data_IF_385588538979
#
_entry.id   IF_385588538979
#
_cell.length_a   1.000
_cell.length_b   1.000
_cell.length_c   1.000
_cell.angle_alpha   90.00
_cell.angle_beta   90.00
_cell.angle_gamma   90.00
#
_symmetry.space_group_name_H-M   'P 1'
#
loop_
_entity.id
_entity.type
_entity.pdbx_description
1 polymer ?
#
# COMPACT_ATOMS: atom_id res chain seq x y z
N UNK A 1 -32.78 -3.32 54.56
CA UNK A 1 -32.87 -2.86 53.13
C UNK A 1 -31.31 -3.16 52.34
N UNK A 2 -31.78 -3.43 51.05
CA UNK A 2 -30.12 -3.91 50.53
C UNK A 2 -30.00 -2.33 50.03
N UNK A 3 -29.00 -2.21 50.25
CA UNK A 3 -28.73 -1.00 49.46
C UNK A 3 -27.51 -1.14 48.30
N UNK A 4 -27.40 -2.35 47.92
CA UNK A 4 -26.33 -3.15 46.92
C UNK A 4 -27.33 -3.73 45.94
N UNK A 5 -26.66 -4.25 44.89
CA UNK A 5 -27.18 -5.00 43.79
C UNK A 5 -25.74 -5.54 42.74
N UNK A 6 -26.34 -6.47 42.12
CA UNK A 6 -25.16 -7.07 41.17
C UNK A 6 -25.30 -6.64 39.96
N UNK A 7 -24.54 -6.83 38.70
CA UNK A 7 -24.52 -6.67 37.44
C UNK A 7 -23.93 -7.69 36.96
N UNK A 8 -24.91 -8.73 35.63
CA UNK A 8 -23.89 -9.75 35.37
C UNK A 8 -24.65 -9.79 33.50
N UNK A 9 -23.35 -10.31 32.79
CA UNK A 9 -23.61 -10.16 31.34
C UNK A 9 -22.84 -10.60 30.59
N UNK A 10 -22.97 -11.04 29.61
CA UNK A 10 -22.52 -11.77 28.70
C UNK A 10 -21.57 -10.40 27.21
N UNK A 11 -20.19 -10.25 27.05
CA UNK A 11 -19.67 -9.18 26.22
C UNK A 11 -19.68 -10.49 24.56
N UNK A 12 -20.06 -10.00 23.68
CA UNK A 12 -20.22 -10.33 22.20
C UNK A 12 -19.39 -9.40 21.40
N UNK A 13 -19.30 -10.16 20.22
CA UNK A 13 -18.65 -9.57 19.15
C UNK A 13 -19.67 -9.28 17.93
N UNK A 14 -19.01 -8.66 16.90
CA UNK A 14 -20.61 -8.38 15.69
C UNK A 14 -21.13 -9.45 15.49
N UNK A 15 -20.27 -10.71 15.41
CA UNK A 15 -21.45 -11.94 15.01
C UNK A 15 -21.87 -12.74 16.19
N UNK A 16 -22.23 -12.25 17.41
CA UNK A 16 -22.78 -12.86 18.33
C UNK A 16 -21.81 -14.00 19.16
N UNK A 17 -20.51 -14.14 18.97
CA UNK A 17 -19.93 -15.13 19.51
C UNK A 17 -19.53 -14.57 21.15
N UNK A 18 -19.46 -15.18 22.08
CA UNK A 18 -18.92 -14.04 23.38
C UNK A 18 -17.25 -14.19 23.55
N UNK A 19 -16.83 -13.28 23.91
CA UNK A 19 -15.78 -12.61 24.17
C UNK A 19 -14.89 -12.71 25.49
N UNK A 20 -13.90 -13.37 25.45
CA UNK A 20 -12.96 -13.37 26.26
C UNK A 20 -12.35 -12.12 26.60
N UNK A 21 -11.04 -12.09 27.68
CA UNK A 21 -10.19 -11.36 28.51
C UNK A 21 -11.05 -10.13 27.78
N UNK A 22 -12.10 -9.86 28.18
CA UNK A 22 -12.29 -7.83 27.87
C UNK A 22 -12.66 -7.71 29.27
N UNK A 23 -12.36 -6.65 29.91
CA UNK A 23 -11.79 -5.81 31.20
C UNK A 23 -13.56 -4.91 31.02
N UNK A 24 -14.48 -5.29 31.79
CA UNK A 24 -15.59 -4.88 32.33
C UNK A 24 -15.83 -4.29 33.44
N UNK A 25 -16.21 -2.53 33.52
CA UNK A 25 -16.02 -1.95 34.90
C UNK A 25 -17.25 -0.99 35.28
N UNK A 26 -17.59 -0.41 36.39
CA UNK A 26 -18.75 0.27 37.09
C UNK A 26 -18.23 0.67 38.16
N UNK A 27 -18.35 1.57 38.09
CA UNK A 27 -18.15 3.28 39.75
C UNK A 27 -16.80 2.20 40.40
N UNK A 28 -15.94 1.58 39.61
CA UNK A 28 -14.72 1.56 40.42
C UNK A 28 -14.72 -0.18 41.25
N UNK A 29 -16.12 -0.81 40.66
CA UNK A 29 -15.79 -2.42 40.40
C UNK A 29 -15.38 -2.79 39.20
N UNK A 30 -14.71 -3.94 38.91
CA UNK A 30 -14.14 -4.25 37.86
C UNK A 30 -14.40 -6.25 37.78
N UNK A 31 -14.36 -6.67 36.44
CA UNK A 31 -14.05 -8.13 36.26
C UNK A 31 -13.62 -8.31 34.75
N UNK A 32 -12.73 -9.26 34.56
CA UNK A 32 -12.40 -9.72 32.73
C UNK A 32 -13.02 -11.19 32.87
N UNK A 33 -13.60 -10.62 31.41
CA UNK A 33 -14.53 -12.23 30.93
C UNK A 33 -13.60 -13.02 30.98
N UNK A 34 -14.36 -14.37 31.10
CA UNK A 34 -13.61 -15.90 30.23
C UNK A 34 -13.92 -16.35 29.48
N UNK A 35 -13.78 -17.47 28.97
CA UNK A 35 -13.77 -17.57 27.42
C UNK A 35 -15.22 -17.88 27.02
N UNK A 36 -16.58 -18.27 27.97
CA UNK A 36 -17.73 -18.10 28.24
C UNK A 36 -18.31 -16.29 27.66
N UNK A 37 -17.51 -15.37 27.44
CA UNK A 37 -17.66 -14.04 27.67
C UNK A 37 -18.15 -13.29 28.79
N UNK A 38 -18.46 -14.69 29.99
CA UNK A 38 -19.55 -14.10 30.95
C UNK A 38 -18.80 -12.66 31.97
N UNK A 39 -19.75 -11.87 32.92
CA UNK A 39 -19.05 -10.96 34.15
C UNK A 39 -19.66 -11.03 34.93
N UNK A 40 -19.19 -10.16 36.34
CA UNK A 40 -19.79 -10.10 37.38
C UNK A 40 -19.58 -9.08 37.80
N UNK A 41 -20.38 -7.57 38.08
CA UNK A 41 -20.24 -6.96 39.08
C UNK A 41 -20.70 -7.12 40.16
N UNK A 42 -20.00 -6.79 41.25
CA UNK A 42 -20.71 -6.95 42.34
C UNK A 42 -20.62 -5.98 43.55
N UNK A 43 -22.02 -5.95 44.38
CA UNK A 43 -22.01 -5.08 44.97
C UNK A 43 -21.86 -3.30 44.90
N UNK A 44 -22.62 -3.29 43.34
CA UNK A 44 -22.90 -2.01 43.05
C UNK A 44 -23.74 -1.06 44.16
N UNK A 45 -23.87 -0.19 44.04
CA UNK A 45 -24.84 0.77 45.16
C UNK A 45 -25.99 0.45 43.96
N UNK A 46 -27.39 0.95 44.77
CA UNK A 46 -28.64 0.90 43.94
C UNK A 46 -28.29 2.40 43.24
N UNK A 47 -29.19 2.22 42.00
CA UNK A 47 -28.83 3.48 40.99
C UNK A 47 -28.78 3.38 39.34
N UNK A 48 -28.56 4.21 39.20
CA UNK A 48 -28.04 4.08 37.82
C UNK A 48 -26.52 4.38 37.22
N UNK A 49 -26.10 3.67 36.38
CA UNK A 49 -24.34 3.00 36.89
C UNK A 49 -24.18 3.05 34.59
N UNK A 50 -22.96 3.20 34.65
CA UNK A 50 -22.10 3.57 33.10
C UNK A 50 -21.64 2.13 33.40
N UNK A 51 -22.10 1.07 32.56
CA UNK A 51 -21.24 -0.09 32.24
C UNK A 51 -20.16 -0.04 31.37
N UNK A 52 -18.97 -0.61 31.59
CA UNK A 52 -17.97 0.13 30.32
C UNK A 52 -17.49 -1.10 29.75
N UNK A 53 -17.24 -1.61 28.71
CA UNK A 53 -16.03 -3.02 28.44
C UNK A 53 -15.26 -2.26 27.23
N UNK A 54 -13.99 -2.72 27.42
CA UNK A 54 -13.03 -2.33 27.19
C UNK A 54 -12.18 -3.79 26.65
N UNK A 55 -11.20 -3.55 25.30
CA UNK A 55 -10.68 -4.76 25.15
C UNK A 55 -9.47 -4.29 24.21
N UNK A 56 -7.87 -4.36 24.20
CA UNK A 56 -7.03 -4.40 22.92
C UNK A 56 -7.91 -4.71 21.54
N UNK A 57 -7.73 -3.66 20.77
CA UNK A 57 -8.02 -4.08 19.49
C UNK A 57 -9.65 -3.87 19.15
N UNK A 58 -10.45 -3.49 19.92
CA UNK A 58 -11.95 -3.20 20.14
C UNK A 58 -11.79 -1.84 20.74
N UNK A 59 -13.73 -1.39 19.96
CA UNK A 59 -13.73 0.47 20.32
C UNK A 59 -14.17 -0.16 21.91
N UNK A 60 -14.38 0.49 22.78
CA UNK A 60 -15.01 1.09 23.85
C UNK A 60 -16.40 0.99 24.23
N UNK A 61 -16.99 0.56 24.37
CA UNK A 61 -18.57 0.12 24.42
C UNK A 61 -18.80 0.67 25.71
N UNK A 62 -19.98 0.95 25.72
CA UNK A 62 -20.80 2.02 27.60
C UNK A 62 -22.17 1.33 26.93
N UNK A 63 -23.24 0.99 28.41
CA UNK A 63 -23.93 0.65 28.87
C UNK A 63 -24.82 1.83 30.04
N UNK A 64 -25.68 1.83 29.83
CA UNK A 64 -26.54 2.63 30.89
C UNK A 64 -27.39 1.48 31.67
N UNK A 65 -26.95 1.31 33.12
CA UNK A 65 -28.21 0.24 34.19
C UNK A 65 -28.47 0.70 34.60
N UNK A 66 -29.49 0.29 35.06
CA UNK A 66 -30.05 0.72 36.82
C UNK A 66 -29.86 -0.63 37.45
N UNK A 67 -29.50 -0.31 38.64
CA UNK A 67 -29.14 -1.25 39.93
C UNK A 67 -30.11 -1.52 40.37
N UNK A 68 -31.35 -2.27 40.70
CA UNK A 68 -31.95 -2.18 42.21
C UNK A 68 -31.76 -3.02 43.28
N UNK A 69 -32.59 -2.82 44.50
CA UNK A 69 -32.10 -3.58 45.37
C UNK A 69 -32.74 -4.65 45.44
N UNK A 70 -32.13 -5.62 44.94
CA UNK A 70 -33.09 -6.85 44.72
C UNK A 70 -31.98 -8.27 44.65
N UNK A 71 -32.30 -9.41 44.90
CA UNK A 71 -31.26 -10.65 44.91
C UNK A 71 -31.17 -11.17 43.80
N UNK A 72 -31.97 -10.83 42.85
CA UNK A 72 -31.29 -11.16 42.11
C UNK A 72 -30.60 -10.33 40.75
N UNK A 73 -29.67 -10.72 39.90
CA UNK A 73 -28.12 -9.65 39.24
C UNK A 73 -29.33 -9.06 38.21
N UNK A 74 -28.68 -7.37 37.98
CA UNK A 74 -29.16 -6.97 36.69
C UNK A 74 -28.47 -7.30 35.49
N UNK A 75 -29.64 -7.87 34.48
CA UNK A 75 -28.42 -8.27 33.08
C UNK A 75 -28.00 -7.39 32.18
N UNK A 76 -27.15 -7.19 31.51
CA UNK A 76 -26.59 -6.32 30.21
C UNK A 76 -25.81 -6.66 29.96
N UNK A 77 -25.94 -6.86 28.73
CA UNK A 77 -25.30 -7.67 27.85
C UNK A 77 -24.08 -6.10 26.97
N UNK A 78 -23.51 -6.56 26.13
CA UNK A 78 -22.72 -5.57 25.51
C UNK A 78 -22.04 -6.19 24.22
N UNK A 79 -22.19 -5.43 23.14
CA UNK A 79 -21.45 -5.79 22.30
C UNK A 79 -20.21 -4.66 21.50
N UNK A 80 -18.73 -5.52 21.20
CA UNK A 80 -17.71 -4.47 21.00
C UNK A 80 -17.62 -4.59 19.31
N UNK A 81 -17.44 -3.57 18.84
CA UNK A 81 -17.00 -3.56 17.69
C UNK A 81 -15.66 -3.85 17.47
N UNK A 82 -14.75 -4.33 16.44
CA UNK A 82 -13.45 -4.20 16.51
C UNK A 82 -12.77 -2.68 16.07
N UNK A 83 -11.70 -2.24 16.56
CA UNK A 83 -11.57 -1.01 16.64
C UNK A 83 -10.29 -1.07 14.84
N UNK A 84 -11.25 -1.08 13.97
CA UNK A 84 -10.63 -0.79 12.89
C UNK A 84 -10.40 0.44 12.40
N UNK A 85 -9.06 0.97 12.62
CA UNK A 85 -8.36 2.02 11.79
C UNK A 85 -8.87 2.54 10.49
N UNK A 86 -9.58 3.90 10.74
CA UNK A 86 -9.47 4.48 9.13
C UNK A 86 -9.24 4.12 8.05
N UNK A 87 -9.18 3.57 6.32
CA UNK A 87 -8.43 2.99 5.50
C UNK A 87 -7.51 4.34 5.51
N UNK A 88 -6.69 3.85 5.42
CA UNK A 88 -5.45 5.02 4.89
C UNK A 88 -5.41 4.94 3.26
N UNK A 89 -4.74 6.22 2.42
CA UNK A 89 -4.45 6.18 1.65
C UNK A 89 -5.41 6.31 0.29
N UNK A 90 -6.85 7.17 0.78
CA UNK A 90 -7.57 6.80 0.39
C UNK A 90 -7.04 8.04 -0.91
N UNK A 91 -7.15 7.43 -2.53
CA UNK A 91 -6.96 7.93 -3.71
C UNK A 91 -8.22 8.05 -4.61
N UNK A 92 -8.61 9.00 -5.53
CA UNK A 92 -9.55 9.28 -6.61
C UNK A 92 -9.21 9.37 -7.74
N UNK A 93 -9.17 8.40 -8.66
CA UNK A 93 -8.15 8.49 -9.93
C UNK A 93 -9.61 9.06 -10.94
N UNK A 94 -9.67 9.98 -11.70
CA UNK A 94 -10.76 10.59 -12.85
C UNK A 94 -10.38 9.03 -13.75
N UNK A 95 -11.66 8.97 -14.41
CA UNK A 95 -11.68 8.33 -15.41
C UNK A 95 -12.77 8.16 -16.27
N UNK A 96 -12.99 7.33 -17.81
CA UNK A 96 -14.06 8.43 -18.82
C UNK A 96 -15.76 7.87 -18.17
N UNK A 97 -16.19 8.49 -17.82
CA UNK A 97 -17.33 8.39 -17.17
C UNK A 97 -17.45 7.50 -15.95
N UNK A 98 -16.35 7.95 -15.26
CA UNK A 98 -15.95 6.90 -14.23
C UNK A 98 -14.99 7.72 -12.69
N UNK A 99 -15.21 7.01 -11.49
CA UNK A 99 -14.29 7.34 -10.49
C UNK A 99 -13.47 6.40 -9.93
N UNK A 100 -12.41 6.01 -10.21
CA UNK A 100 -11.49 4.97 -9.22
C UNK A 100 -11.23 5.79 -8.15
N UNK A 101 -11.83 4.69 -7.46
CA UNK A 101 -11.23 4.53 -5.55
C UNK A 101 -10.68 3.64 -5.38
N UNK A 102 -9.15 4.05 -4.93
CA UNK A 102 -8.40 3.04 -4.29
C UNK A 102 -8.23 3.20 -2.74
N UNK A 103 -8.00 2.61 -1.75
CA UNK A 103 -7.84 2.20 -0.28
C UNK A 103 -7.25 1.22 0.27
N UNK A 104 -6.65 1.26 1.54
CA UNK A 104 -5.82 0.20 1.82
C UNK A 104 -6.63 -0.06 3.29
N UNK A 105 -5.93 -1.40 3.63
CA UNK A 105 -6.35 -1.98 4.94
C UNK A 105 -5.30 -1.03 6.09
N UNK A 106 -6.40 -0.47 7.25
CA UNK A 106 -5.78 0.09 8.25
C UNK A 106 -4.46 -1.01 8.92
N UNK A 107 -3.45 -0.50 9.13
CA UNK A 107 -2.66 -1.48 9.69
C UNK A 107 -0.95 -1.90 8.46
N UNK A 108 -1.87 -1.76 7.72
CA UNK A 108 -0.97 -2.10 6.30
C UNK A 108 0.34 -0.69 6.29
N UNK A 109 1.65 -1.44 6.67
CA UNK A 109 2.72 -0.33 5.87
C UNK A 109 2.11 0.85 4.89
N UNK A 110 2.59 2.01 5.00
CA UNK A 110 2.14 3.09 4.01
C UNK A 110 3.06 2.62 2.75
N UNK A 111 2.28 2.27 1.63
CA UNK A 111 2.35 1.56 0.68
C UNK A 111 2.33 3.12 -0.36
N UNK A 112 3.21 3.73 -1.32
CA UNK A 112 2.76 4.83 -1.73
C UNK A 112 3.42 4.51 -2.98
N UNK A 113 2.74 4.80 -4.60
CA UNK A 113 2.89 4.73 -6.18
C UNK A 113 3.85 6.32 -6.17
N UNK A 114 4.74 5.55 -6.77
CA UNK A 114 6.19 6.42 -7.55
C UNK A 114 5.77 6.56 -9.29
N UNK A 115 4.60 7.90 -9.75
CA UNK A 115 4.73 7.90 -10.77
C UNK A 115 5.15 9.45 -11.27
N UNK A 116 5.74 9.41 -12.46
CA UNK A 116 5.78 10.60 -13.32
C UNK A 116 5.08 10.51 -14.42
N UNK A 117 4.19 10.45 -14.48
CA UNK A 117 3.35 10.24 -15.90
C UNK A 117 2.01 10.83 -15.82
N UNK A 118 1.02 11.37 -16.60
CA UNK A 118 -0.10 12.10 -16.65
C UNK A 118 -1.47 10.91 -16.93
N UNK A 119 -1.08 10.13 -16.90
CA UNK A 119 -1.98 8.54 -17.72
C UNK A 119 -1.90 8.42 -18.91
N UNK A 120 -1.48 9.14 -19.59
CA UNK A 120 -1.74 9.46 -21.23
C UNK A 120 -0.30 9.08 -22.12
N UNK A 121 -0.87 8.45 -22.93
CA UNK A 121 0.74 8.00 -23.34
C UNK A 121 0.70 8.40 -24.77
N UNK A 122 1.23 9.77 -25.63
CA UNK A 122 1.45 9.99 -26.47
C UNK A 122 2.19 9.19 -27.20
N UNK A 123 3.78 8.60 -27.03
CA UNK A 123 4.15 8.44 -27.92
C UNK A 123 5.16 6.76 -27.39
N UNK A 124 5.98 6.27 -27.87
CA UNK A 124 6.97 5.20 -27.19
C UNK A 124 8.47 5.56 -28.12
N UNK A 125 9.58 5.24 -26.94
CA UNK A 125 10.82 5.30 -27.30
C UNK A 125 11.32 4.01 -27.45
N UNK A 126 12.13 3.70 -28.93
CA UNK A 126 12.58 2.38 -28.44
C UNK A 126 14.22 2.45 -29.41
N UNK A 127 14.95 1.48 -29.32
CA UNK A 127 16.00 1.73 -30.02
C UNK A 127 16.43 0.74 -31.13
N UNK A 128 15.09 0.21 -31.73
CA UNK A 128 15.48 -0.81 -33.04
C UNK A 128 16.08 -1.90 -32.21
N UNK A 129 16.44 -2.34 -33.46
CA UNK A 129 17.35 -3.80 -33.71
C UNK A 129 19.04 -3.24 -33.18
N UNK A 130 19.18 -2.26 -32.64
CA UNK A 130 20.53 -1.84 -31.75
C UNK A 130 20.87 -2.39 -30.60
N UNK A 131 19.44 -2.63 -29.81
CA UNK A 131 19.50 -2.73 -28.10
C UNK A 131 19.77 -2.27 -27.43
N UNK A 132 19.06 -1.42 -26.48
CA UNK A 132 19.69 -0.64 -25.37
C UNK A 132 19.11 -1.15 -24.19
N UNK A 133 19.22 0.09 -23.51
CA UNK A 133 18.55 0.41 -21.69
C UNK A 133 17.89 0.83 -21.52
N UNK A 134 16.60 1.57 -21.19
CA UNK A 134 16.04 2.67 -20.70
C UNK A 134 15.97 1.91 -19.09
N UNK A 135 16.23 3.29 -18.39
CA UNK A 135 16.28 3.62 -16.93
C UNK A 135 15.07 4.38 -16.26
N UNK A 136 14.41 4.15 -15.07
CA UNK A 136 13.42 5.28 -14.88
C UNK A 136 13.94 5.14 -13.22
N UNK A 137 14.18 6.33 -12.65
CA UNK A 137 14.58 6.92 -11.44
C UNK A 137 13.68 7.60 -10.50
N UNK A 138 13.83 6.53 -9.77
CA UNK A 138 12.41 6.62 -8.43
C UNK A 138 13.20 7.26 -7.44
N UNK A 139 12.54 8.06 -6.52
CA UNK A 139 12.73 8.68 -4.92
C UNK A 139 12.01 8.33 -4.50
N UNK A 140 12.08 7.50 -3.00
CA UNK A 140 11.23 7.32 -2.18
C UNK A 140 11.01 8.31 -1.68
N UNK A 141 9.88 8.62 -0.95
CA UNK A 141 9.19 9.97 -0.31
C UNK A 141 9.96 9.90 1.20
N UNK A 142 9.96 8.99 2.01
CA UNK A 142 10.56 8.55 2.97
C UNK A 142 11.15 6.87 2.93
N UNK A 143 12.04 7.15 4.03
CA UNK A 143 13.22 5.93 4.36
C UNK A 143 13.01 4.93 5.88
N UNK A 144 13.45 3.69 5.78
CA UNK A 144 13.59 3.08 5.08
C UNK A 144 12.14 2.93 4.33
N UNK A 145 12.49 2.41 2.98
CA UNK A 145 11.17 1.81 2.03
C UNK A 145 11.43 0.69 1.68
N UNK A 146 10.51 0.00 0.98
CA UNK A 146 10.72 -1.77 0.77
C UNK A 146 9.55 -1.60 -0.87
N UNK A 147 10.62 -1.47 -1.67
CA UNK A 147 10.40 -2.15 -2.75
C UNK A 147 9.18 -3.60 -3.06
N UNK A 148 8.02 -2.62 -3.45
CA UNK A 148 6.41 -4.50 -3.45
C UNK A 148 6.26 -4.54 -4.82
N UNK A 149 6.77 -3.53 -5.82
CA UNK A 149 6.40 -3.62 -7.02
C UNK A 149 6.53 -2.66 -7.87
N UNK A 150 6.44 -2.83 -9.64
CA UNK A 150 6.07 -1.95 -10.31
C UNK A 150 5.52 -2.21 -11.57
N UNK A 151 4.69 -1.52 -12.59
CA UNK A 151 4.09 -1.63 -13.51
C UNK A 151 5.24 -0.59 -14.52
N UNK A 152 4.70 -1.32 -15.83
CA UNK A 152 5.28 -0.63 -17.23
C UNK A 152 4.58 -0.56 -18.09
N UNK A 153 4.42 0.51 -18.88
CA UNK A 153 4.04 0.53 -19.95
C UNK A 153 4.73 0.28 -21.20
N UNK A 154 4.55 -0.50 -21.84
CA UNK A 154 5.02 -1.26 -23.14
C UNK A 154 4.11 -1.25 -24.37
N UNK A 155 4.99 -0.93 -25.89
CA UNK A 155 4.96 -1.89 -26.75
C UNK A 155 5.63 -2.62 -27.14
N UNK A 156 5.30 -3.25 -28.20
CA UNK A 156 6.80 -4.44 -28.36
C UNK A 156 6.11 -4.78 -29.97
N UNK A 157 6.72 -5.20 -31.22
CA UNK A 157 6.69 -6.04 -31.94
C UNK A 157 6.58 -7.47 -31.37
N UNK A 158 5.64 -8.47 -31.87
CA UNK A 158 5.30 -10.00 -32.17
C UNK A 158 6.93 -10.20 -32.12
N UNK A 159 7.42 -10.62 -31.62
CA UNK A 159 8.62 -11.79 -31.23
C UNK A 159 10.05 -10.94 -30.50
N UNK A 160 9.64 -10.20 -29.77
CA UNK A 160 10.80 -9.11 -28.81
C UNK A 160 10.68 -10.07 -27.57
N UNK A 161 11.70 -11.36 -27.79
CA UNK A 161 11.59 -12.05 -26.72
C UNK A 161 12.37 -12.30 -25.76
N UNK A 162 13.54 -11.28 -25.58
CA UNK A 162 14.88 -10.98 -25.01
C UNK A 162 14.85 -10.09 -24.05
N UNK A 163 13.98 -9.34 -24.13
CA UNK A 163 13.77 -8.30 -22.88
C UNK A 163 13.83 -8.74 -21.34
N UNK A 164 14.55 -7.46 -20.60
CA UNK A 164 14.96 -8.01 -19.04
C UNK A 164 15.04 -6.76 -18.67
N UNK A 165 14.14 -6.90 -16.72
CA UNK A 165 13.53 -6.05 -16.55
C UNK A 165 14.99 -5.88 -15.16
N UNK A 166 15.52 -4.79 -14.53
CA UNK A 166 16.70 -4.97 -13.84
C UNK A 166 16.45 -3.77 -12.69
N UNK A 167 16.54 -4.07 -11.48
CA UNK A 167 16.27 -3.11 -10.41
C UNK A 167 17.62 -2.76 -9.93
N UNK A 168 18.09 -1.62 -9.61
CA UNK A 168 18.82 -1.31 -9.34
C UNK A 168 18.83 -0.08 -8.10
N UNK A 169 19.68 0.19 -7.38
CA UNK A 169 19.64 0.70 -5.78
C UNK A 169 21.01 1.56 -6.37
N UNK A 170 20.43 3.20 -6.20
CA UNK A 170 21.79 4.05 -5.61
C UNK A 170 21.01 4.58 -4.54
N UNK A 171 22.35 4.26 -3.72
CA UNK A 171 22.19 5.20 -1.79
C UNK A 171 22.42 6.33 -1.88
N UNK A 172 23.48 6.83 -2.90
CA UNK A 172 24.16 7.89 -2.75
C UNK A 172 22.92 9.10 -3.33
N UNK A 173 22.02 8.66 -4.29
CA UNK A 173 21.14 9.54 -5.01
C UNK A 173 22.06 10.34 -5.88
N UNK A 174 23.35 10.08 -6.64
CA UNK A 174 23.95 10.77 -7.57
C UNK A 174 23.14 10.79 -8.94
N UNK A 175 22.29 11.25 -9.13
CA UNK A 175 21.60 11.23 -10.79
C UNK A 175 22.82 10.98 -11.86
N UNK A 176 22.89 9.81 -11.83
CA UNK A 176 24.54 8.97 -13.25
C UNK A 176 24.10 8.50 -13.34
N UNK A 177 22.69 8.34 -13.44
CA UNK A 177 22.22 6.79 -13.72
C UNK A 177 22.34 5.65 -13.50
N UNK A 178 21.95 4.29 -13.67
CA UNK A 178 21.99 2.96 -13.02
C UNK A 178 23.60 2.64 -12.83
N UNK A 179 23.79 2.67 -11.38
CA UNK A 179 25.80 2.19 -11.52
C UNK A 179 25.68 1.09 -10.93
N UNK A 180 26.22 -0.13 -10.54
CA UNK A 180 27.31 -1.17 -10.22
C UNK A 180 26.58 -2.36 -11.12
N UNK A 181 26.18 -3.63 -10.52
CA UNK A 181 25.06 -4.65 -10.96
C UNK A 181 23.81 -4.32 -10.42
N UNK A 182 22.76 -4.81 -11.06
CA UNK A 182 21.45 -5.19 -10.47
C UNK A 182 21.69 -5.58 -9.10
N UNK A 183 20.72 -4.94 -8.45
CA UNK A 183 20.42 -6.07 -7.47
C UNK A 183 19.38 -7.45 -7.38
N UNK A 184 18.41 -7.40 -8.41
CA UNK A 184 17.66 -8.08 -9.14
C UNK A 184 17.15 -7.94 -10.63
N UNK A 185 17.06 -8.55 -11.34
CA UNK A 185 16.63 -9.25 -12.79
C UNK A 185 14.97 -9.73 -12.74
N UNK A 186 13.94 -8.90 -12.68
CA UNK A 186 12.48 -9.35 -12.77
C UNK A 186 13.00 -10.28 -14.12
N UNK A 187 12.39 -11.55 -14.44
CA UNK A 187 12.33 -12.40 -15.70
C UNK A 187 12.37 -11.57 -16.72
N UNK A 188 12.83 -12.54 -18.22
CA UNK A 188 12.29 -12.11 -19.24
C UNK A 188 11.18 -12.75 -19.75
N UNK A 189 10.07 -11.81 -19.70
CA UNK A 189 8.92 -11.96 -20.03
C UNK A 189 8.59 -11.46 -21.36
N UNK A 190 7.96 -12.74 -22.39
CA UNK A 190 7.49 -11.75 -23.72
C UNK A 190 6.77 -10.45 -23.39
N UNK A 191 7.52 -9.52 -23.46
CA UNK A 191 6.86 -8.32 -23.23
C UNK A 191 6.47 -7.85 -25.04
N UNK A 192 5.50 -8.56 -25.04
CA UNK A 192 5.25 -8.12 -26.87
C UNK A 192 3.19 -7.70 -26.55
N UNK A 193 3.33 -6.57 -27.98
CA UNK A 193 1.88 -6.16 -27.53
C UNK A 193 1.24 -6.84 -28.97
N UNK A 194 1.03 -8.01 -29.58
CA UNK A 194 1.06 -8.12 -30.72
C UNK A 194 0.09 -7.30 -31.88
N UNK A 195 -1.13 -6.87 -31.10
CA UNK A 195 -1.52 -5.18 -31.77
C UNK A 195 -1.14 -4.46 -31.89
N UNK A 196 0.11 -3.78 -32.02
CA UNK A 196 0.65 -2.44 -31.43
C UNK A 196 0.58 -1.33 -30.56
N UNK A 197 -0.48 -1.96 -29.60
CA UNK A 197 -0.81 -1.22 -28.54
C UNK A 197 -0.40 -1.13 -27.04
N UNK A 198 -0.10 -0.31 -26.44
CA UNK A 198 0.21 -0.16 -25.07
C UNK A 198 -0.26 -1.31 -24.83
N UNK A 199 0.67 -2.29 -23.85
CA UNK A 199 0.34 -2.93 -22.81
C UNK A 199 1.01 -2.76 -21.32
N UNK A 200 0.21 -2.55 -20.42
CA UNK A 200 0.51 -2.58 -18.96
C UNK A 200 1.12 -4.24 -18.10
N UNK A 201 2.25 -4.21 -18.27
CA UNK A 201 3.02 -5.65 -17.26
C UNK A 201 3.04 -4.96 -15.62
N UNK A 202 2.45 -5.70 -14.63
CA UNK A 202 2.97 -5.36 -13.40
C UNK A 202 3.76 -6.98 -12.49
N UNK A 203 4.94 -5.89 -12.09
CA UNK A 203 5.42 -7.02 -11.44
C UNK A 203 5.64 -6.85 -9.89
N UNK A 204 5.25 -7.85 -9.54
CA UNK A 204 5.32 -8.23 -7.71
C UNK A 204 6.36 -9.28 -7.58
N UNK A 205 7.28 -8.22 -6.64
CA UNK A 205 8.66 -8.62 -6.47
C UNK A 205 8.77 -8.77 -4.64
N UNK A 206 7.44 -8.39 -3.93
CA UNK A 206 7.55 -8.36 -2.66
C UNK A 206 8.06 -8.79 -1.53
N UNK A 207 8.00 -10.51 -2.56
CA UNK A 207 8.82 -11.41 -1.56
C UNK A 207 10.50 -11.61 -1.50
N UNK A 208 11.09 -10.85 -2.59
CA UNK A 208 12.47 -10.21 -2.49
C UNK A 208 13.08 -9.26 -1.06
N UNK A 209 11.75 -8.65 -0.75
CA UNK A 209 12.21 -7.71 -0.05
C UNK A 209 13.14 -6.51 0.27
N UNK A 210 13.59 -6.07 -0.76
CA UNK A 210 14.59 -5.11 -1.09
C UNK A 210 14.33 -4.00 -1.00
N UNK A 211 14.85 -3.74 0.48
CA UNK A 211 14.73 -2.26 1.00
C UNK A 211 15.85 -1.39 0.87
N UNK A 212 15.13 -0.24 0.20
CA UNK A 212 16.06 0.97 -0.09
C UNK A 212 15.80 1.94 1.66
N UNK A 213 17.28 1.97 2.21
CA UNK A 213 17.52 2.54 2.78
C UNK A 213 17.86 4.03 3.27
N UNK A 214 18.16 4.35 1.70
CA UNK A 214 18.64 5.85 1.38
C UNK A 214 18.72 6.43 -0.40
N UNK A 215 18.80 7.63 -1.09
CA UNK A 215 18.94 7.63 -2.76
C UNK A 215 17.80 7.18 -3.22
N UNK A 216 18.06 6.15 -4.35
CA UNK A 216 17.06 6.20 -5.60
C UNK A 216 17.00 5.07 -5.54
N UNK A 217 16.05 4.21 -6.69
CA UNK A 217 15.33 3.09 -7.47
C UNK A 217 15.93 3.09 -8.81
N UNK A 218 16.65 2.41 -9.41
CA UNK A 218 16.13 2.66 -11.30
C UNK A 218 15.26 1.06 -11.42
N UNK A 219 14.22 1.40 -12.33
CA UNK A 219 13.95 0.37 -12.90
C UNK A 219 14.46 0.53 -14.25
N UNK A 220 14.73 -0.89 -14.76
CA UNK A 220 15.95 -0.99 -15.89
C UNK A 220 15.12 -1.54 -17.20
N UNK A 221 15.03 -1.26 -18.09
CA UNK A 221 14.50 -2.51 -19.19
C UNK A 221 15.37 -1.84 -20.54
N UNK A 222 16.06 -3.28 -20.43
CA UNK A 222 16.48 -4.09 -21.29
C UNK A 222 15.60 -4.60 -23.05
N UNK A 223 16.02 -3.80 -24.16
CA UNK A 223 15.11 -4.24 -24.89
C UNK A 223 16.30 -5.85 -25.61
N UNK A 224 17.09 -6.09 -25.20
CA UNK A 224 17.47 -7.53 -26.05
C UNK A 224 18.12 -7.46 -27.08
N UNK A 225 17.71 -6.31 -27.69
CA UNK A 225 17.95 -6.28 -29.33
C UNK A 225 16.54 -6.47 -30.20
N UNK A 226 15.78 -6.27 -29.43
CA UNK A 226 14.38 -6.79 -30.24
C UNK A 226 13.54 -4.82 -30.27
N UNK A 227 12.81 -5.05 -31.23
CA UNK A 227 11.83 -3.85 -31.27
C UNK A 227 10.87 -3.66 -29.44
N UNK A 228 11.55 -3.21 -28.82
CA UNK A 228 10.85 -2.87 -27.80
C UNK A 228 10.54 -1.15 -27.26
N UNK A 229 9.47 -0.91 -27.47
CA UNK A 229 9.12 0.41 -27.23
C UNK A 229 8.74 0.85 -25.68
N UNK A 230 8.96 1.33 -24.82
CA UNK A 230 8.47 1.99 -23.96
C UNK A 230 7.90 3.19 -23.72
N UNK A 231 6.98 3.78 -23.16
CA UNK A 231 5.70 4.63 -23.08
C UNK A 231 6.10 5.74 -23.04
N UNK A 232 6.31 6.84 -23.66
CA UNK A 232 6.43 8.03 -23.61
C UNK A 232 5.00 8.43 -23.15
N UNK A 233 5.36 9.61 -22.57
CA UNK A 233 4.72 10.90 -22.28
C UNK A 233 5.22 12.37 -22.54
N UNK A 234 5.31 12.78 -24.05
CA UNK A 234 5.17 13.76 -24.89
C UNK A 234 4.87 15.13 -24.19
N UNK A 235 4.11 14.81 -23.41
CA UNK A 235 3.94 16.54 -22.74
C UNK A 235 4.95 17.21 -22.29
N UNK A 236 5.23 18.70 -22.25
CA UNK A 236 6.86 19.42 -21.65
C UNK A 236 6.42 19.20 -20.16
N UNK A 237 7.72 18.22 -19.91
CA UNK A 237 8.02 17.87 -18.22
C UNK A 237 8.50 18.99 -17.18
N UNK A 238 7.73 19.28 -16.08
CA UNK A 238 8.81 19.95 -15.75
C UNK A 238 10.33 19.75 -15.35
N UNK A 239 11.04 20.77 -15.14
CA UNK A 239 12.15 21.01 -15.29
C UNK A 239 12.96 19.98 -14.09
N UNK A 240 12.11 19.80 -12.76
CA UNK A 240 12.87 18.72 -12.13
C UNK A 240 12.55 17.27 -12.22
N UNK A 241 11.90 16.77 -13.59
CA UNK A 241 11.64 15.61 -13.91
C UNK A 241 12.75 14.99 -15.00
N UNK A 242 13.40 16.22 -15.29
CA UNK A 242 14.61 16.09 -16.68
C UNK A 242 15.54 14.93 -16.49
N UNK A 243 15.82 14.51 -14.61
CA UNK A 243 16.69 13.46 -13.91
C UNK A 243 15.81 12.19 -13.96
N UNK A 244 14.95 12.47 -14.44
CA UNK A 244 14.22 11.03 -13.89
C UNK A 244 14.47 9.73 -14.97
N UNK A 245 14.37 9.81 -16.51
CA UNK A 245 14.69 9.08 -17.97
C UNK A 245 15.52 8.90 -18.43
N UNK A 246 16.67 7.51 -18.16
CA UNK A 246 17.71 7.71 -18.46
C UNK A 246 18.01 6.87 -19.35
N UNK A 247 18.54 6.91 -20.35
CA UNK A 247 18.56 5.45 -21.75
C UNK A 247 20.48 5.40 -21.83
N UNK A 248 20.68 3.88 -22.28
CA UNK A 248 22.26 3.77 -22.86
C UNK A 248 21.84 2.46 -23.97
N UNK A 249 22.81 3.03 -24.87
CA UNK A 249 23.64 2.09 -25.85
C UNK A 249 24.39 1.17 -26.09
N UNK A 250 24.90 0.93 -24.66
CA UNK A 250 25.70 0.19 -24.06
C UNK A 250 26.98 1.02 -23.56
N UNK A 251 27.30 2.53 -23.47
CA UNK A 251 28.71 2.74 -23.16
C UNK A 251 28.09 3.53 -21.97
N UNK A 252 27.00 4.15 -21.88
CA UNK A 252 27.12 5.57 -20.45
C UNK A 252 25.89 5.97 -20.86
N UNK A 253 25.51 6.06 -19.47
CA UNK A 253 23.79 6.02 -19.17
C UNK A 253 23.54 7.91 -19.35
N UNK A 254 22.44 8.17 -20.08
CA UNK A 254 22.02 9.64 -20.46
C UNK A 254 20.93 10.02 -20.02
N UNK A 255 20.70 11.36 -19.98
CA UNK A 255 19.28 11.56 -19.71
C UNK A 255 18.56 11.38 -20.80
N UNK A 256 17.21 11.33 -21.06
CA UNK A 256 16.72 11.37 -22.14
C UNK A 256 16.74 12.82 -22.77
N UNK A 257 16.22 13.55 -22.61
CA UNK A 257 16.57 14.86 -22.41
C UNK A 257 17.60 15.23 -23.09
N UNK A 258 18.75 15.59 -22.84
CA UNK A 258 20.10 14.88 -23.53
C UNK A 258 20.28 14.28 -24.36
N UNK A 259 19.95 13.05 -24.83
CA UNK A 259 20.08 11.94 -25.91
C UNK A 259 19.41 12.75 -26.74
N UNK A 260 17.87 13.04 -27.06
CA UNK A 260 17.19 13.24 -27.76
C UNK A 260 16.34 14.15 -28.14
N UNK A 261 16.92 15.22 -28.28
CA UNK A 261 16.58 16.63 -28.10
C UNK A 261 15.54 17.55 -28.23
N UNK A 262 15.39 17.43 -26.56
CA UNK A 262 13.89 17.85 -25.48
C UNK A 262 12.55 16.60 -25.73
N UNK A 263 12.85 15.83 -26.13
CA UNK A 263 11.88 14.70 -26.07
C UNK A 263 12.11 14.43 -24.83
N UNK A 264 11.80 15.15 -24.17
CA UNK A 264 11.50 14.73 -22.42
C UNK A 264 10.57 14.36 -22.33
N UNK A 265 9.88 12.65 -22.19
CA UNK A 265 8.91 12.06 -21.96
C UNK A 265 8.97 11.35 -20.30
N UNK A 266 7.88 11.61 -19.73
CA UNK A 266 7.63 10.48 -18.38
C UNK A 266 7.41 9.15 -19.01
N UNK A 267 8.67 8.05 -18.28
CA UNK A 267 7.73 6.43 -18.58
C UNK A 267 6.91 6.12 -17.56
N UNK A 268 6.37 5.48 -17.88
CA UNK A 268 4.99 5.12 -16.83
C UNK A 268 5.09 3.76 -16.40
#
# INVERSE_FOLDING_TARGET
VYLFGDVTGVIYDPNNAPMDSVVVSASGVSDTTGADGTFALMNLNVGTHIVQASKSGFYTNTAEVSVLAQAEPTVQNITLAPDMPSPVALMASPGDEKVYLSWRSPGSVAFYDIAYYDEVFEGQIGCGAGGCAFGVRFTPANYPATLQGFVLSMQGDAGSTNASVDVYLDPAGAVTGPVGDPITVVASADLSSPDGNFVQYSFDISDQNIEVSSGDIYIVVNDGGGFLGIADDLEPISPEYFDRNWVTTGYAWNTIADEYYGLAGDFG
#
